data_IF_556778943499
#
_entry.id   IF_556778943499
#
_cell.length_a   1.000
_cell.length_b   1.000
_cell.length_c   1.000
_cell.angle_alpha   90.00
_cell.angle_beta   90.00
_cell.angle_gamma   90.00
#
_symmetry.space_group_name_H-M   'P 1'
#
loop_
_entity.id
_entity.type
_entity.pdbx_description
1 polymer ?
#
# COMPACT_ATOMS: atom_id res chain seq x y z
N UNK A 1 1.11 -10.34 -22.40
CA UNK A 1 2.80 -9.30 -22.20
C UNK A 1 3.02 -10.31 -20.79
N UNK A 2 2.30 -10.23 -20.00
CA UNK A 2 2.74 -10.97 -18.34
C UNK A 2 3.06 -12.67 -18.81
N UNK A 3 2.32 -13.11 -19.67
CA UNK A 3 2.74 -14.70 -19.58
C UNK A 3 3.86 -14.96 -20.56
N UNK A 4 4.26 -13.69 -21.09
CA UNK A 4 5.48 -13.86 -21.96
C UNK A 4 6.58 -13.69 -21.16
N UNK A 5 6.83 -12.28 -20.66
CA UNK A 5 7.81 -12.12 -19.88
C UNK A 5 8.04 -13.45 -18.55
N UNK A 6 7.01 -13.93 -18.26
CA UNK A 6 7.31 -15.12 -17.14
C UNK A 6 7.82 -16.37 -18.44
N UNK A 7 7.77 -16.47 -19.29
CA UNK A 7 8.70 -17.64 -20.04
C UNK A 7 10.21 -17.28 -20.08
N UNK A 8 11.01 -15.95 -19.75
CA UNK A 8 12.51 -15.20 -19.24
C UNK A 8 12.34 -16.74 -18.49
N UNK A 9 13.56 -17.14 -18.98
CA UNK A 9 14.56 -17.83 -17.75
C UNK A 9 14.81 -16.64 -16.77
N UNK A 10 14.84 -16.69 -15.12
CA UNK A 10 14.92 -16.24 -13.86
C UNK A 10 14.05 -15.03 -13.74
N UNK A 11 12.93 -15.05 -14.94
CA UNK A 11 11.80 -13.73 -14.25
C UNK A 11 10.18 -15.21 -13.87
N UNK A 12 9.96 -14.63 -12.59
CA UNK A 12 9.00 -15.10 -12.18
C UNK A 12 7.64 -14.08 -12.17
N UNK A 13 6.21 -14.60 -11.66
CA UNK A 13 4.86 -13.83 -11.65
C UNK A 13 5.74 -12.77 -11.72
N UNK A 14 5.95 -12.34 -9.75
CA UNK A 14 6.21 -11.26 -9.55
C UNK A 14 7.32 -10.08 -10.40
N UNK A 15 8.68 -10.63 -10.56
CA UNK A 15 8.90 -9.78 -11.36
C UNK A 15 8.81 -8.91 -13.15
N UNK A 16 7.77 -9.96 -13.61
CA UNK A 16 6.56 -9.58 -14.67
C UNK A 16 5.95 -8.75 -14.52
N UNK A 17 5.57 -8.72 -13.07
CA UNK A 17 4.64 -7.58 -12.45
C UNK A 17 4.97 -6.22 -12.22
N UNK A 18 6.39 -6.17 -12.08
CA UNK A 18 7.21 -5.71 -11.53
C UNK A 18 7.57 -4.24 -12.69
N UNK A 19 7.80 -4.89 -14.35
CA UNK A 19 8.38 -4.58 -15.43
C UNK A 19 7.12 -4.42 -15.65
N UNK A 20 6.32 -4.91 -15.80
CA UNK A 20 4.71 -4.34 -16.46
C UNK A 20 4.41 -2.92 -16.03
N UNK A 21 4.51 -2.81 -14.48
CA UNK A 21 3.91 -1.58 -13.53
C UNK A 21 4.81 -0.21 -13.97
N UNK A 22 6.35 -0.44 -14.12
CA UNK A 22 7.02 0.26 -14.15
C UNK A 22 7.31 0.65 -15.78
N UNK A 23 7.91 -0.21 -16.26
CA UNK A 23 7.75 0.04 -17.96
C UNK A 23 6.23 0.55 -18.75
N UNK A 24 5.41 -0.41 -18.53
CA UNK A 24 4.26 -0.65 -19.55
C UNK A 24 3.05 0.57 -18.94
N UNK A 25 3.19 1.04 -17.47
CA UNK A 25 2.19 1.43 -16.95
C UNK A 25 1.04 1.09 -16.39
N UNK A 26 0.64 -0.67 -16.63
CA UNK A 26 -0.01 -1.33 -16.09
C UNK A 26 -0.32 -0.89 -14.41
N UNK A 27 -1.63 -0.62 -14.53
CA UNK A 27 -1.91 -0.61 -13.14
C UNK A 27 -2.18 -1.63 -12.40
N UNK A 28 -0.77 -2.66 -11.96
CA UNK A 28 -0.95 -3.76 -11.14
C UNK A 28 -0.76 -3.11 -9.78
N UNK A 29 -1.74 -3.53 -8.77
CA UNK A 29 -1.51 -3.45 -7.45
C UNK A 29 -0.69 -4.60 -6.62
N UNK A 30 0.72 -4.61 -6.78
CA UNK A 30 1.26 -5.76 -6.21
C UNK A 30 1.26 -5.87 -4.64
N UNK A 31 0.81 -6.68 -3.91
CA UNK A 31 0.21 -7.33 -3.07
C UNK A 31 1.24 -7.58 -2.18
N UNK A 32 1.84 -7.08 -1.58
CA UNK A 32 2.78 -7.74 -0.39
C UNK A 32 2.20 -8.08 1.12
N UNK A 33 3.22 -8.83 2.09
CA UNK A 33 3.33 -8.94 3.14
C UNK A 33 2.12 -7.69 4.17
N UNK A 34 2.91 -6.21 3.61
CA UNK A 34 2.22 -5.20 4.43
C UNK A 34 0.42 -4.83 3.52
N UNK A 35 0.57 -5.15 2.22
CA UNK A 35 -0.59 -4.30 1.94
C UNK A 35 -1.66 -5.46 2.58
N UNK A 36 -1.40 -7.17 1.92
CA UNK A 36 -2.26 -8.34 2.64
C UNK A 36 -2.50 -7.85 3.55
N UNK A 37 -1.98 -7.65 4.82
CA UNK A 37 -2.49 -7.53 6.33
C UNK A 37 -3.52 -6.40 6.32
N UNK A 38 -2.93 -5.03 5.92
CA UNK A 38 -3.45 -3.88 5.94
C UNK A 38 -5.24 -3.90 5.46
N UNK A 39 -5.09 -4.73 3.61
CA UNK A 39 -6.25 -4.80 2.74
C UNK A 39 -6.98 -5.47 3.69
N UNK A 40 -6.73 -6.46 4.53
CA UNK A 40 -7.98 -7.55 5.56
C UNK A 40 -8.14 -6.71 6.75
N UNK A 41 -7.07 -6.35 7.64
CA UNK A 41 -7.32 -5.74 8.57
C UNK A 41 -8.26 -4.55 9.07
N UNK A 42 -8.06 -3.28 7.86
CA UNK A 42 -9.01 -2.22 7.52
C UNK A 42 -10.12 -2.37 6.95
N UNK A 43 -9.91 -3.54 6.32
CA UNK A 43 -11.50 -3.93 5.90
C UNK A 43 -11.76 -3.69 3.96
N UNK A 44 -10.82 -2.70 3.46
CA UNK A 44 -10.27 -2.22 2.20
C UNK A 44 -10.59 -3.77 0.83
N UNK A 45 -10.15 -4.60 1.13
CA UNK A 45 -10.00 -5.16 0.25
C UNK A 45 -9.74 -6.76 1.31
N UNK A 46 -10.57 -7.44 1.70
CA UNK A 46 -10.52 -8.62 2.72
C UNK A 46 -10.44 -9.89 1.96
N UNK A 47 -9.39 -11.09 2.03
CA UNK A 47 -9.18 -11.95 1.03
C UNK A 47 -8.10 -12.54 1.78
N UNK A 48 -8.62 -14.02 1.23
CA UNK A 48 -8.09 -15.36 2.01
C UNK A 48 -6.23 -15.25 0.86
N UNK A 49 -6.26 -15.05 -0.51
CA UNK A 49 -5.10 -14.95 -0.74
C UNK A 49 -4.58 -13.37 -1.70
N UNK A 50 -3.55 -13.54 -1.56
CA UNK A 50 -2.81 -12.06 -2.45
C UNK A 50 -3.84 -11.78 -3.12
N UNK A 51 -3.78 -12.30 -4.26
CA UNK A 51 -4.68 -12.28 -5.78
C UNK A 51 -5.78 -11.59 -5.38
N UNK A 52 -6.69 -12.42 -4.66
CA UNK A 52 -8.14 -12.11 -4.02
C UNK A 52 -8.03 -10.83 -3.57
N UNK A 53 -6.94 -10.12 -2.49
CA UNK A 53 -7.06 -8.74 -2.16
C UNK A 53 -6.58 -7.71 -3.39
N UNK A 54 -5.46 -8.12 -4.26
CA UNK A 54 -5.43 -7.34 -5.52
C UNK A 54 -6.40 -6.81 -6.35
N UNK A 55 -7.32 -8.17 -6.59
CA UNK A 55 -8.59 -7.89 -7.40
C UNK A 55 -9.87 -6.94 -6.58
N UNK A 56 -9.29 -7.04 -5.05
CA UNK A 56 -10.35 -6.16 -4.40
C UNK A 56 -9.91 -4.44 -4.25
N UNK A 57 -8.62 -4.89 -4.03
CA UNK A 57 -8.15 -3.16 -4.32
C UNK A 57 -8.33 -2.54 -5.53
N UNK A 58 -7.60 -3.67 -6.66
CA UNK A 58 -8.42 -3.20 -8.23
C UNK A 58 -9.66 -2.19 -8.31
N UNK A 59 -10.88 -2.87 -7.45
CA UNK A 59 -12.34 -2.52 -7.67
C UNK A 59 -12.55 -1.36 -6.86
N UNK A 60 -11.76 -0.77 -5.66
CA UNK A 60 -12.39 -0.10 -4.78
C UNK A 60 -11.18 1.20 -4.93
N UNK A 61 -10.53 1.38 -5.45
CA UNK A 61 -9.15 2.43 -5.19
C UNK A 61 -9.31 2.80 -7.26
N UNK A 62 -9.64 4.22 -6.73
CA UNK A 62 -9.96 4.92 -7.79
C UNK A 62 -8.75 5.31 -8.55
N UNK A 63 -8.86 4.90 -10.06
CA UNK A 63 -7.93 5.32 -11.18
C UNK A 63 -6.76 6.54 -10.58
N UNK A 64 -7.20 7.37 -10.24
CA UNK A 64 -6.46 8.62 -9.72
C UNK A 64 -5.44 8.14 -8.90
N UNK A 65 -5.93 7.83 -7.78
CA UNK A 65 -4.93 7.27 -6.59
C UNK A 65 -3.96 5.96 -7.32
N UNK A 66 -4.32 4.79 -7.89
CA UNK A 66 -3.52 3.94 -8.23
C UNK A 66 -2.03 3.56 -8.09
N UNK A 67 -1.82 4.57 -8.89
CA UNK A 67 -0.16 5.06 -9.01
C UNK A 67 0.63 5.21 -7.51
N UNK A 68 -0.24 5.93 -6.71
CA UNK A 68 0.64 5.92 -4.75
C UNK A 68 -0.34 5.34 -3.96
N UNK A 69 -1.41 4.54 -4.32
CA UNK A 69 -1.95 3.73 -3.33
C UNK A 69 -0.75 2.45 -3.24
N UNK A 70 -0.52 2.40 -3.81
CA UNK A 70 0.68 1.03 -3.39
C UNK A 70 1.70 1.47 -2.53
N UNK A 71 2.37 2.46 -3.03
CA UNK A 71 3.59 2.89 -1.92
C UNK A 71 2.49 3.72 -0.46
N UNK A 72 1.84 4.45 -0.63
CA UNK A 72 0.82 4.90 0.84
C UNK A 72 0.69 3.56 1.43
N UNK A 73 0.03 2.29 0.92
CA UNK A 73 -0.90 1.09 1.36
C UNK A 73 0.98 0.41 2.19
N UNK A 74 1.87 0.43 1.37
CA UNK A 74 3.00 0.03 1.81
C UNK A 74 4.10 0.79 3.49
N UNK A 75 3.86 2.21 2.90
CA UNK A 75 4.32 2.62 3.95
C UNK A 75 3.85 2.69 4.85
N UNK A 76 2.02 2.83 5.30
CA UNK A 76 1.37 2.88 5.97
C UNK A 76 1.72 1.54 7.15
N UNK A 77 2.03 0.29 6.24
CA UNK A 77 1.79 -0.98 7.26
C UNK A 77 3.42 -1.40 7.62
N UNK A 78 4.21 -0.51 6.98
CA UNK A 78 5.48 -0.55 7.89
C UNK A 78 5.48 -0.08 8.86
N UNK A 79 5.61 1.47 8.54
CA UNK A 79 5.49 2.43 9.98
C UNK A 79 4.81 2.30 10.70
N UNK A 80 3.38 2.06 10.26
CA UNK A 80 1.75 2.30 11.51
C UNK A 80 1.76 1.22 11.76
N UNK A 81 0.78 0.51 10.96
CA UNK A 81 0.13 -0.59 10.98
C UNK A 81 1.04 -1.91 11.00
N UNK A 82 2.06 -1.73 11.75
CA UNK A 82 2.71 -2.95 12.29
C UNK A 82 2.22 -4.77 12.57
N UNK A 83 2.70 -5.61 12.20
CA UNK A 83 2.43 -6.77 12.14
C UNK A 83 1.88 -7.13 13.72
N UNK A 84 2.76 -7.34 14.72
CA UNK A 84 2.75 -7.65 15.98
C UNK A 84 2.00 -6.15 17.10
N UNK A 85 2.66 -4.93 16.79
CA UNK A 85 1.88 -4.17 17.69
C UNK A 85 1.40 -2.53 16.67
N UNK A 86 0.81 -2.79 16.31
CA UNK A 86 -0.42 -1.46 15.32
C UNK A 86 0.10 -0.40 16.22
N UNK A 87 0.65 0.68 15.58
CA UNK A 87 0.65 2.07 16.44
C UNK A 87 -0.92 2.59 15.74
N UNK A 88 -1.88 1.95 16.45
CA UNK A 88 -3.59 3.00 16.34
C UNK A 88 -3.58 4.57 16.56
N UNK A 89 -2.67 4.87 17.83
CA UNK A 89 -2.57 6.59 17.81
C UNK A 89 -1.85 7.65 17.23
N UNK A 90 -0.84 6.65 16.03
CA UNK A 90 0.26 7.15 15.02
C UNK A 90 -1.35 7.30 13.93
N UNK A 91 -2.14 6.55 13.74
CA UNK A 91 -2.86 5.86 12.65
C UNK A 91 -3.97 7.57 11.95
N UNK A 92 -3.54 7.66 10.89
CA UNK A 92 -4.45 8.98 10.44
C UNK A 92 -5.81 8.71 9.86
N UNK A 93 -6.08 7.18 10.23
CA UNK A 93 -7.47 6.52 9.79
C UNK A 93 -8.27 5.80 10.59
N UNK A 94 -8.00 6.16 11.45
CA UNK A 94 -8.20 5.14 13.10
C UNK A 94 -9.72 5.15 13.28
N UNK A 95 -10.05 6.10 12.64
CA UNK A 95 -12.02 6.33 12.93
C UNK A 95 -12.40 5.49 11.74
N UNK A 96 -12.09 5.30 10.69
CA UNK A 96 -12.43 4.61 9.58
C UNK A 96 -12.07 3.46 9.64
N UNK A 97 -11.08 2.75 10.15
CA UNK A 97 -10.40 1.63 10.36
C UNK A 97 -11.27 0.72 10.92
N UNK A 98 -11.38 -0.84 10.44
CA UNK A 98 -12.87 -1.62 10.92
C UNK A 98 -12.09 -2.74 11.38
N UNK A 99 -10.57 -2.81 11.69
CA UNK A 99 -9.86 -3.62 12.30
C UNK A 99 -10.56 -3.79 13.59
N UNK A 100 -10.92 -5.15 13.93
CA UNK A 100 -10.64 -5.72 15.62
C UNK A 100 -9.49 -5.48 16.59
N UNK A 101 -8.01 -5.39 16.07
CA UNK A 101 -7.24 -5.21 16.65
C UNK A 101 -6.57 -3.67 17.24
N UNK A 102 -7.50 -2.54 16.75
CA UNK A 102 -7.16 -1.55 16.73
C UNK A 102 -7.30 -0.93 18.78
N UNK A 103 -6.34 -0.31 18.65
CA UNK A 103 -6.39 0.48 20.34
C UNK A 103 -6.92 1.36 20.22
N UNK A 104 -7.40 2.39 19.25
CA UNK A 104 -7.73 3.87 19.30
C UNK A 104 -9.55 4.29 18.01
N UNK A 105 -10.09 4.70 18.80
CA UNK A 105 -10.92 5.13 17.55
C UNK A 105 -10.44 6.52 16.76
N UNK A 106 -9.69 6.88 17.69
CA UNK A 106 -9.17 8.36 17.84
C UNK A 106 -8.22 8.90 16.55
N UNK A 107 -8.03 9.48 15.33
CA UNK A 107 -7.39 9.50 14.03
C UNK A 107 -5.92 10.25 14.55
N UNK A 108 -4.74 10.21 14.27
CA UNK A 108 -3.50 11.13 14.40
C UNK A 108 -3.80 12.30 13.66
N UNK A 109 -3.33 13.24 13.96
CA UNK A 109 -3.82 14.77 13.39
C UNK A 109 -3.27 14.98 12.31
N UNK A 110 -3.39 15.54 10.96
CA UNK A 110 -2.95 15.73 9.90
C UNK A 110 -2.08 16.65 10.01
N UNK A 111 -0.60 16.31 10.06
CA UNK A 111 0.85 17.19 10.29
C UNK A 111 1.07 17.80 8.66
N UNK A 112 0.78 19.20 8.21
CA UNK A 112 1.56 19.43 7.31
C UNK A 112 3.08 19.23 7.09
N UNK A 113 3.29 18.64 6.07
CA UNK A 113 5.41 18.41 5.88
C UNK A 113 5.35 19.96 5.87
N UNK A 114 6.30 20.41 6.61
CA UNK A 114 7.50 21.66 5.54
C UNK A 114 7.62 21.70 3.82
N UNK A 115 7.19 22.63 3.36
CA UNK A 115 7.88 22.33 1.84
C UNK A 115 9.05 21.97 1.79
N UNK A 116 9.29 21.17 1.00
CA UNK A 116 10.70 20.48 0.73
C UNK A 116 11.93 21.38 0.31
N UNK A 117 11.57 22.32 -0.23
CA UNK A 117 12.61 23.42 -0.66
C UNK A 117 12.77 24.22 0.35
N UNK A 118 12.36 24.43 1.99
CA UNK A 118 12.86 24.53 3.32
C UNK A 118 13.64 23.93 3.80
N UNK A 119 13.85 22.79 3.33
CA UNK A 119 15.11 21.90 3.93
C UNK A 119 16.63 21.75 3.53
N UNK A 120 16.61 22.07 2.02
CA UNK A 120 17.41 21.97 1.27
C UNK A 120 18.19 23.20 0.79
N UNK A 121 17.93 24.12 1.30
CA UNK A 121 18.20 25.95 0.99
C UNK A 121 19.21 25.85 2.29
N UNK A 122 19.11 24.95 3.27
CA UNK A 122 19.91 25.48 4.98
C UNK A 122 21.25 24.85 4.34
N UNK A 123 22.04 23.91 3.56
CA UNK A 123 22.59 23.56 3.26
C UNK A 123 23.31 23.44 1.88
N UNK A 124 23.51 24.88 1.42
CA UNK A 124 24.08 25.17 -0.28
C UNK A 124 25.11 26.43 0.19
#
# INVERSE_FOLDING_TARGET
IADELVKLPGVGRKTANVVLNVAFGQHTMAVDTHIFRIGNRIGLAPGKTPEQVEQGLLKVIPAEFMRHAHHWLILHGRYVCKARKPDCPACVIADICKSKEKTTDIPAPLVPIAPLDETFAAEA
#
